data_IF_706011424546
#
_entry.id   IF_706011424546
#
_cell.length_a   1.000
_cell.length_b   1.000
_cell.length_c   1.000
_cell.angle_alpha   90.00
_cell.angle_beta   90.00
_cell.angle_gamma   90.00
#
_symmetry.space_group_name_H-M   'P 1'
#
loop_
_entity.id
_entity.type
_entity.pdbx_description
1 polymer ?
#
# COMPACT_ATOMS: atom_id res chain seq x y z
N UNK A 1 17.39 -16.61 -3.84
CA UNK A 1 16.21 -16.95 -4.34
C UNK A 1 15.42 -16.92 -5.21
N UNK A 2 16.01 -18.00 -6.13
CA UNK A 2 15.44 -18.48 -7.36
C UNK A 2 15.51 -20.52 -6.78
N UNK A 3 14.60 -20.27 -6.17
CA UNK A 3 14.04 -21.74 -5.89
C UNK A 3 12.84 -21.96 -6.73
N UNK A 4 12.49 -22.83 -8.03
CA UNK A 4 11.23 -22.83 -9.04
C UNK A 4 11.27 -22.08 -9.87
N UNK A 5 12.25 -22.18 -10.96
CA UNK A 5 12.22 -21.21 -11.96
C UNK A 5 10.97 -21.62 -12.91
N UNK A 6 9.85 -20.51 -12.41
CA UNK A 6 8.73 -20.47 -13.23
C UNK A 6 8.80 -18.56 -13.36
N UNK A 7 8.73 -17.85 -14.77
CA UNK A 7 9.03 -16.71 -14.75
C UNK A 7 7.90 -16.10 -14.48
N UNK A 8 8.36 -15.21 -13.30
CA UNK A 8 7.40 -14.20 -12.90
C UNK A 8 6.92 -13.22 -13.67
N UNK A 9 5.13 -13.34 -13.82
CA UNK A 9 5.21 -11.72 -14.88
C UNK A 9 5.12 -10.44 -14.53
N UNK A 10 5.28 -9.88 -15.66
CA UNK A 10 6.34 -8.92 -15.92
C UNK A 10 5.55 -7.84 -14.57
N UNK A 11 6.35 -7.72 -13.25
CA UNK A 11 5.75 -7.25 -11.82
C UNK A 11 6.65 -5.72 -12.30
N UNK A 12 5.69 -4.88 -11.75
CA UNK A 12 6.36 -3.34 -12.02
C UNK A 12 6.16 -2.82 -10.57
N UNK A 13 6.03 -1.41 -10.51
CA UNK A 13 5.38 -0.33 -9.85
C UNK A 13 4.28 0.15 -9.62
N UNK A 14 3.62 -0.25 -10.40
CA UNK A 14 1.86 -0.16 -10.73
C UNK A 14 1.74 -1.23 -10.40
N UNK A 15 2.14 -2.71 -10.09
CA UNK A 15 1.54 -3.93 -9.28
C UNK A 15 1.60 -3.29 -7.89
N UNK A 16 2.76 -3.21 -7.57
CA UNK A 16 2.98 -2.37 -5.84
C UNK A 16 2.40 -1.74 -5.58
N UNK A 17 1.77 -0.50 -6.00
CA UNK A 17 0.69 0.40 -5.84
C UNK A 17 -0.76 0.05 -6.10
N UNK A 18 -0.85 -1.03 -6.89
CA UNK A 18 -2.42 -1.64 -6.77
C UNK A 18 -2.62 -2.58 -5.49
N UNK A 19 -1.28 -3.31 -4.70
CA UNK A 19 -1.23 -4.27 -4.12
C UNK A 19 -1.57 -3.70 -2.53
N UNK A 20 -0.71 -2.56 -2.58
CA UNK A 20 -1.01 -1.01 -1.56
C UNK A 20 -2.37 -0.60 -1.34
N UNK A 21 -2.93 -0.40 -2.21
CA UNK A 21 -4.23 0.25 -2.23
C UNK A 21 -5.18 -0.97 -1.82
N UNK A 22 -5.21 -2.00 -2.36
CA UNK A 22 -6.32 -3.33 -1.94
C UNK A 22 -5.99 -4.00 -0.40
N UNK A 23 -5.10 -3.61 -0.09
CA UNK A 23 -5.02 -4.37 1.89
C UNK A 23 -5.13 -2.98 2.33
N UNK A 24 -4.47 -2.12 1.76
CA UNK A 24 -4.71 -0.80 2.87
C UNK A 24 -6.45 -0.57 3.08
N UNK A 25 -7.34 -0.62 1.51
CA UNK A 25 -8.63 -0.83 2.23
C UNK A 25 -9.23 -1.75 2.80
N UNK A 26 -9.16 -2.87 2.70
CA UNK A 26 -9.14 -4.22 3.46
C UNK A 26 -8.24 -4.11 4.75
N UNK A 27 -7.85 -3.46 5.53
CA UNK A 27 -7.20 -2.65 6.65
C UNK A 27 -8.27 -1.69 7.50
N UNK A 28 -9.26 -1.35 6.36
CA UNK A 28 -9.91 -0.60 6.83
C UNK A 28 -9.64 1.58 7.21
N UNK A 29 -8.60 1.58 6.17
CA UNK A 29 -8.29 2.82 5.87
C UNK A 29 -8.86 3.82 5.05
N UNK A 30 -9.40 5.37 5.53
CA UNK A 30 -9.84 6.02 4.65
C UNK A 30 -9.39 6.20 3.37
N UNK A 31 -9.97 5.84 2.51
CA UNK A 31 -9.70 6.61 0.83
C UNK A 31 -9.42 7.72 0.29
N UNK A 32 -9.55 8.33 1.32
CA UNK A 32 -9.02 10.00 0.71
C UNK A 32 -7.44 10.01 1.30
N UNK A 33 -6.95 9.06 2.28
CA UNK A 33 -5.62 9.02 2.46
C UNK A 33 -4.95 8.34 1.67
N UNK A 34 -5.50 6.92 1.67
CA UNK A 34 -4.93 6.18 0.48
C UNK A 34 -4.32 6.58 -0.77
N UNK A 35 -5.68 7.29 -1.88
CA UNK A 35 -5.45 8.46 -3.09
C UNK A 35 -4.44 9.34 -2.43
N UNK A 36 -4.33 9.88 -1.73
CA UNK A 36 -3.11 11.14 -1.77
C UNK A 36 -1.93 10.96 -1.30
N UNK A 37 -1.72 9.39 -0.83
CA UNK A 37 -0.60 8.60 -0.45
C UNK A 37 -0.06 7.81 -2.30
N UNK A 38 -1.06 7.59 -2.86
CA UNK A 38 -0.72 7.25 -4.48
C UNK A 38 -0.48 8.44 -5.45
N UNK A 39 -0.64 9.76 -4.45
CA UNK A 39 -0.85 10.93 -5.53
C UNK A 39 -1.82 10.90 -7.05
N UNK A 40 -3.06 9.93 -6.75
CA UNK A 40 -4.01 9.90 -7.34
C UNK A 40 -4.50 11.53 -7.30
N UNK A 41 -5.16 11.61 -8.16
CA UNK A 41 -5.76 13.02 -8.49
C UNK A 41 -7.54 12.78 -8.34
N UNK A 42 -8.08 13.64 -7.05
CA UNK A 42 -9.46 13.21 -6.91
C UNK A 42 -10.41 13.84 -8.12
N UNK A 43 -11.28 13.57 -8.28
CA UNK A 43 -12.64 13.67 -9.10
C UNK A 43 -13.83 14.38 -9.22
N UNK A 44 -14.29 15.35 -9.71
CA UNK A 44 -15.85 16.25 -9.46
C UNK A 44 -15.86 16.66 -7.78
N UNK A 45 -16.77 16.78 -7.22
CA UNK A 45 -17.32 17.60 -6.15
C UNK A 45 -16.41 17.58 -4.98
N UNK A 46 -15.94 16.14 -4.72
CA UNK A 46 -14.91 15.89 -3.57
C UNK A 46 -13.80 16.63 -3.86
N UNK A 47 -13.09 16.92 -4.61
CA UNK A 47 -12.11 17.55 -4.70
C UNK A 47 -11.80 18.93 -5.36
N UNK A 48 -13.44 19.64 -4.83
CA UNK A 48 -13.48 20.97 -5.00
C UNK A 48 -13.54 21.32 -3.57
N UNK A 49 -14.42 20.67 -2.71
CA UNK A 49 -14.15 20.73 -1.05
C UNK A 49 -13.25 20.08 -0.30
N UNK A 50 -12.52 18.88 -0.44
CA UNK A 50 -11.92 17.76 0.04
C UNK A 50 -10.22 18.20 -0.11
N UNK A 51 -9.92 19.76 0.48
CA UNK A 51 -8.88 20.83 0.54
C UNK A 51 -7.82 19.58 1.74
N UNK A 52 -7.95 18.93 2.47
CA UNK A 52 -7.18 18.26 3.62
C UNK A 52 -5.95 17.14 3.04
N UNK A 53 -4.84 18.22 3.80
CA UNK A 53 -3.43 16.95 3.10
C UNK A 53 -3.44 15.48 3.98
N UNK A 54 -4.43 15.41 5.33
CA UNK A 54 -4.09 14.61 6.18
C UNK A 54 -2.73 13.92 6.57
N UNK A 55 -1.79 14.86 6.78
CA UNK A 55 -0.30 14.25 6.66
C UNK A 55 -0.08 13.62 7.53
N UNK A 56 -0.67 13.78 9.31
CA UNK A 56 -0.36 13.05 10.39
C UNK A 56 -0.95 11.50 9.94
N UNK A 57 -1.97 11.61 9.30
CA UNK A 57 -3.00 9.85 9.50
C UNK A 57 -2.04 9.20 8.14
N UNK A 58 -1.55 9.70 7.25
CA UNK A 58 -0.95 9.37 6.04
C UNK A 58 -0.10 8.83 6.69
N UNK A 59 1.40 9.42 7.64
CA UNK A 59 2.11 8.83 8.13
C UNK A 59 2.44 8.06 9.09
N UNK A 60 0.69 8.04 9.70
CA UNK A 60 0.78 7.03 10.49
C UNK A 60 0.54 5.44 9.77
N UNK A 61 -0.73 5.73 8.35
CA UNK A 61 -1.00 4.55 7.72
C UNK A 61 0.20 4.60 7.05
N UNK A 62 0.91 4.69 6.94
CA UNK A 62 2.86 4.57 6.13
C UNK A 62 3.20 3.54 7.13
N UNK A 63 2.82 4.13 7.97
CA UNK A 63 4.00 3.23 8.77
C UNK A 63 3.22 1.77 9.48
N UNK A 64 2.19 2.16 9.45
CA UNK A 64 1.58 0.29 9.81
C UNK A 64 1.69 -0.55 8.91
N UNK A 65 1.89 0.03 7.41
CA UNK A 65 2.25 -0.73 6.43
C UNK A 65 3.26 -1.37 6.58
N UNK A 66 4.28 0.02 6.58
CA UNK A 66 5.59 -0.75 6.82
C UNK A 66 6.03 -1.74 7.87
N UNK A 67 5.15 -2.16 8.87
CA UNK A 67 5.26 -2.92 9.53
C UNK A 67 4.17 -4.03 9.15
N UNK A 68 3.57 -4.21 8.86
CA UNK A 68 3.02 -5.46 8.03
C UNK A 68 4.15 -5.97 7.02
N UNK A 69 4.46 -5.52 5.88
CA UNK A 69 5.47 -6.04 5.41
C UNK A 69 6.27 -6.73 6.26
N UNK A 70 6.94 -5.79 7.13
CA UNK A 70 8.04 -6.57 8.04
C UNK A 70 7.41 -7.65 9.36
N UNK A 71 6.40 -7.76 9.29
CA UNK A 71 5.47 -8.80 9.75
C UNK A 71 5.95 -9.98 8.59
N UNK A 72 5.85 -9.83 7.18
CA UNK A 72 5.49 -10.86 6.99
C UNK A 72 6.93 -11.45 6.23
N UNK A 73 7.67 -10.54 6.08
CA UNK A 73 9.06 -10.74 5.45
C UNK A 73 9.77 -11.47 6.69
N UNK A 74 9.10 -10.93 8.00
CA UNK A 74 9.99 -11.83 8.90
C UNK A 74 9.40 -13.56 9.52
N UNK A 75 8.00 -13.54 9.31
CA UNK A 75 7.60 -14.86 9.31
C UNK A 75 7.80 -15.39 8.42
N UNK A 76 8.46 -14.93 7.51
CA UNK A 76 8.99 -16.07 5.96
C UNK A 76 10.27 -16.73 6.55
N UNK A 77 11.26 -15.75 6.97
CA UNK A 77 12.12 -16.65 7.47
C UNK A 77 12.81 -17.49 8.75
N UNK A 78 11.17 -17.48 9.47
CA UNK A 78 10.88 -18.44 10.77
C UNK A 78 10.56 -19.60 9.65
N UNK A 79 10.22 -19.97 8.85
CA UNK A 79 9.71 -20.97 8.46
C UNK A 79 10.31 -21.88 7.53
N UNK A 80 11.87 -21.28 7.61
CA UNK A 80 12.59 -22.61 6.36
C UNK A 80 13.71 -22.46 7.50
N UNK A 81 13.79 -22.61 8.97
CA UNK A 81 15.03 -22.75 9.84
C UNK A 81 14.11 -24.27 10.11
#
# INVERSE_FOLDING_TARGET
AQKEGQPLSKFGPHDLRRTASTLLHEAGYNSDWIEKCLAHEQKGVRAVYNKAEYRDQRRAMLQDWADMIDEWTRKRTRSES
#
